data_IF_337454937986
#
_entry.id   IF_337454937986
#
_cell.length_a   1.000
_cell.length_b   1.000
_cell.length_c   1.000
_cell.angle_alpha   90.00
_cell.angle_beta   90.00
_cell.angle_gamma   90.00
#
_symmetry.space_group_name_H-M   'P 1'
#
loop_
_entity.id
_entity.type
_entity.pdbx_description
1 polymer ?
#
# COMPACT_ATOMS: atom_id res chain seq x y z
N UNK A 1 -25.84 60.17 82.82
CA UNK A 1 -26.49 60.30 81.83
C UNK A 1 -25.66 59.47 80.98
N UNK A 2 -26.04 58.25 80.63
CA UNK A 2 -25.22 57.06 79.81
C UNK A 2 -25.68 57.13 78.61
N UNK A 3 -24.44 57.14 77.63
CA UNK A 3 -24.94 57.19 76.33
C UNK A 3 -24.59 55.87 76.18
N UNK A 4 -24.99 54.48 75.55
CA UNK A 4 -24.78 53.19 75.01
C UNK A 4 -24.60 53.49 73.28
N UNK A 5 -23.22 53.01 73.30
CA UNK A 5 -23.32 52.68 71.60
C UNK A 5 -23.39 52.12 71.21
N UNK A 6 -23.76 51.38 70.12
CA UNK A 6 -24.55 50.24 69.20
C UNK A 6 -22.93 49.70 68.51
N UNK A 7 -22.92 48.56 68.63
CA UNK A 7 -21.97 48.13 67.38
C UNK A 7 -21.97 48.12 65.73
N UNK A 8 -21.32 48.52 65.26
CA UNK A 8 -21.08 48.25 63.73
C UNK A 8 -20.97 46.74 63.36
N UNK A 9 -21.94 45.65 63.09
CA UNK A 9 -21.60 44.46 62.11
C UNK A 9 -21.17 44.63 61.22
N UNK A 10 -19.98 44.09 60.56
CA UNK A 10 -19.23 44.44 59.21
C UNK A 10 -19.69 42.63 58.73
N UNK A 11 -20.63 43.47 57.76
CA UNK A 11 -20.66 41.82 56.25
C UNK A 11 -19.33 41.91 55.88
N UNK A 12 -19.20 40.28 55.84
CA UNK A 12 -17.87 39.54 55.11
C UNK A 12 -18.44 39.30 53.72
N UNK A 13 -17.90 39.77 52.92
CA UNK A 13 -18.54 39.78 51.27
C UNK A 13 -17.88 38.00 51.16
N UNK A 14 -18.39 36.91 51.20
CA UNK A 14 -18.06 35.62 50.36
C UNK A 14 -17.53 35.89 48.99
N UNK A 15 -16.57 36.10 48.17
CA UNK A 15 -15.89 35.94 47.06
C UNK A 15 -16.26 34.36 46.33
N UNK A 16 -17.00 34.04 45.78
CA UNK A 16 -17.37 32.59 45.26
C UNK A 16 -16.54 32.66 44.14
N UNK A 17 -15.23 31.73 43.74
CA UNK A 17 -14.24 31.76 42.36
C UNK A 17 -15.35 31.64 41.39
N UNK A 18 -15.29 31.86 40.49
CA UNK A 18 -15.64 31.47 39.78
C UNK A 18 -14.47 30.48 38.53
N UNK A 19 -15.28 28.72 38.56
CA UNK A 19 -14.73 27.96 38.49
C UNK A 19 -14.71 28.10 36.62
N UNK A 20 -14.00 28.53 35.97
CA UNK A 20 -13.82 28.36 34.01
C UNK A 20 -13.84 26.98 33.60
N UNK A 21 -14.90 26.46 33.65
CA UNK A 21 -15.05 24.97 32.90
C UNK A 21 -14.48 25.49 31.28
N UNK A 22 -13.10 24.98 31.05
CA UNK A 22 -12.73 24.76 29.29
C UNK A 22 -13.78 23.76 28.95
N UNK A 23 -14.21 23.98 28.13
CA UNK A 23 -14.93 23.37 27.18
C UNK A 23 -13.64 22.45 26.48
N UNK A 24 -13.23 21.14 26.44
CA UNK A 24 -12.63 20.43 25.66
C UNK A 24 -13.60 20.31 24.53
N UNK A 25 -13.37 20.98 23.31
CA UNK A 25 -13.60 20.89 22.16
C UNK A 25 -13.21 19.94 21.59
N UNK A 26 -14.01 18.47 21.03
CA UNK A 26 -13.40 17.61 20.49
C UNK A 26 -12.32 17.85 19.44
N UNK A 27 -11.75 17.63 19.42
CA UNK A 27 -10.63 18.17 17.83
C UNK A 27 -11.26 17.15 17.31
N UNK A 28 -11.48 17.53 16.32
CA UNK A 28 -12.02 16.66 15.09
C UNK A 28 -10.88 15.94 14.19
N UNK A 29 -10.64 14.80 14.39
CA UNK A 29 -9.90 14.00 13.74
C UNK A 29 -10.29 14.46 12.36
N UNK A 30 -8.96 14.65 11.49
CA UNK A 30 -9.22 15.13 10.21
C UNK A 30 -9.13 13.71 9.80
N UNK A 31 -11.01 13.25 9.07
CA UNK A 31 -10.93 12.44 8.34
C UNK A 31 -10.68 12.23 7.03
N UNK A 32 -9.91 10.84 6.86
CA UNK A 32 -9.01 10.97 5.39
C UNK A 32 -10.04 11.14 4.98
N UNK A 33 -9.38 11.50 3.28
CA UNK A 33 -10.21 11.45 2.11
C UNK A 33 -10.82 10.48 1.60
N UNK A 34 -11.80 10.90 1.11
CA UNK A 34 -12.55 9.57 -0.02
C UNK A 34 -12.01 9.17 -0.74
N UNK A 35 -11.76 8.30 -1.73
CA UNK A 35 -11.33 8.07 -2.83
C UNK A 35 -12.11 9.24 -3.75
N UNK A 36 -11.45 8.93 -4.78
CA UNK A 36 -11.88 10.16 -6.11
C UNK A 36 -13.45 9.14 -6.72
N UNK A 37 -14.24 9.51 -7.49
CA UNK A 37 -15.31 8.54 -8.05
C UNK A 37 -14.58 7.78 -9.10
N UNK A 38 -15.30 6.50 -8.78
CA UNK A 38 -14.87 5.88 -9.84
C UNK A 38 -16.03 4.77 -9.99
N UNK A 39 -16.32 4.24 -11.70
CA UNK A 39 -17.36 3.81 -11.71
C UNK A 39 -17.23 2.32 -12.87
N UNK A 40 -17.81 1.47 -13.27
CA UNK A 40 -17.78 -0.24 -14.06
C UNK A 40 -17.50 -1.10 -13.74
N UNK A 41 -16.54 -1.72 -13.82
CA UNK A 41 -15.98 -2.97 -12.82
C UNK A 41 -14.83 -2.55 -12.29
N UNK A 42 -15.34 -1.88 -10.92
CA UNK A 42 -14.29 -1.48 -9.95
C UNK A 42 -14.01 -2.59 -8.61
N UNK A 43 -14.57 -4.13 -9.06
CA UNK A 43 -14.40 -5.04 -8.13
C UNK A 43 -12.95 -5.38 -7.94
N UNK A 44 -11.64 -4.98 -7.44
CA UNK A 44 -10.71 -5.57 -7.42
C UNK A 44 -9.44 -5.56 -6.39
N UNK A 45 -8.92 -6.53 -5.81
CA UNK A 45 -7.59 -6.49 -4.71
C UNK A 45 -6.30 -6.21 -5.46
N UNK A 46 -5.49 -5.65 -4.88
CA UNK A 46 -3.93 -5.34 -4.86
C UNK A 46 -3.95 -5.04 -6.24
N UNK A 47 -4.67 -3.69 -6.82
CA UNK A 47 -4.44 -3.11 -7.86
C UNK A 47 -3.03 -2.42 -8.04
N UNK A 48 -2.93 -2.53 -9.35
CA UNK A 48 -1.52 -1.97 -9.68
C UNK A 48 -2.08 -1.22 -11.18
N UNK A 49 -1.38 -0.25 -11.66
CA UNK A 49 -2.13 1.21 -13.21
C UNK A 49 -0.77 1.32 -13.25
N UNK A 50 -0.49 1.36 -15.12
CA UNK A 50 0.14 2.26 -15.81
C UNK A 50 -0.43 2.84 -16.46
N UNK A 51 -0.20 3.73 -17.07
CA UNK A 51 -0.72 4.14 -18.54
C UNK A 51 0.03 3.96 -19.79
N UNK A 52 -0.57 4.05 -20.51
CA UNK A 52 -0.41 3.59 -22.45
C UNK A 52 0.31 5.08 -22.68
N UNK A 53 1.22 4.97 -23.93
CA UNK A 53 1.53 6.07 -24.57
C UNK A 53 0.37 6.72 -25.47
N UNK A 54 -0.74 6.07 -25.84
CA UNK A 54 -1.96 6.41 -26.05
C UNK A 54 -3.18 7.49 -25.27
N UNK A 55 -2.93 6.76 -23.82
CA UNK A 55 -3.32 7.72 -22.68
C UNK A 55 -4.08 6.46 -22.04
N UNK A 56 -4.28 5.34 -22.90
CA UNK A 56 -4.93 4.44 -22.18
C UNK A 56 -4.48 3.64 -20.60
N UNK A 57 -5.06 3.74 -19.48
CA UNK A 57 -4.59 3.17 -18.33
C UNK A 57 -5.02 1.58 -18.65
N UNK A 58 -4.32 0.78 -17.22
CA UNK A 58 -4.05 -0.24 -17.99
C UNK A 58 -4.19 -0.84 -16.05
N UNK A 59 -5.21 -1.07 -15.39
CA UNK A 59 -5.22 -1.92 -14.39
C UNK A 59 -5.68 -3.06 -13.79
N UNK A 60 -3.96 -3.58 -13.52
CA UNK A 60 -3.86 -5.32 -13.27
C UNK A 60 -4.58 -5.28 -11.82
N UNK A 61 -4.92 -6.60 -11.38
CA UNK A 61 -5.25 -7.25 -9.78
C UNK A 61 -5.48 -8.35 -9.43
N UNK A 62 -4.81 -8.70 -8.61
CA UNK A 62 -5.10 -10.40 -8.21
C UNK A 62 -6.54 -10.50 -8.73
N UNK A 63 -6.75 -11.78 -8.93
CA UNK A 63 -7.37 -12.79 -9.50
C UNK A 63 -7.01 -14.03 -10.45
N UNK A 64 -7.83 -14.77 -11.03
CA UNK A 64 -7.58 -15.59 -12.23
C UNK A 64 -6.67 -14.63 -13.20
N UNK A 65 -5.64 -15.56 -13.61
CA UNK A 65 -4.48 -15.32 -14.45
C UNK A 65 -3.99 -13.73 -14.44
N UNK A 66 -4.41 -12.89 -13.63
CA UNK A 66 -3.83 -11.40 -13.14
C UNK A 66 -5.42 -10.69 -14.07
N UNK A 67 -6.32 -10.39 -13.59
CA UNK A 67 -7.01 -9.72 -14.25
C UNK A 67 -7.34 -8.19 -14.54
N UNK A 68 -7.41 -7.94 -16.00
CA UNK A 68 -7.45 -6.29 -16.30
C UNK A 68 -8.65 -5.49 -16.70
N UNK A 69 -8.72 -4.82 -16.23
CA UNK A 69 -9.34 -3.28 -16.48
C UNK A 69 -8.67 -2.47 -17.28
N UNK A 70 -9.70 -1.86 -18.15
CA UNK A 70 -9.07 -0.73 -18.57
C UNK A 70 -9.57 0.95 -18.56
N UNK A 71 -9.38 1.93 -18.84
CA UNK A 71 -10.15 3.44 -18.75
C UNK A 71 -9.48 4.40 -19.66
N UNK A 72 -10.29 5.11 -19.95
CA UNK A 72 -9.67 6.05 -20.80
C UNK A 72 -9.53 7.27 -20.11
N UNK A 73 -10.43 7.66 -18.72
CA UNK A 73 -10.43 8.96 -18.02
C UNK A 73 -10.02 8.78 -16.63
N UNK A 74 -9.69 7.49 -16.30
CA UNK A 74 -9.50 6.86 -15.09
C UNK A 74 -9.95 6.69 -14.30
N UNK A 75 -11.40 7.28 -14.11
CA UNK A 75 -13.44 6.95 -13.41
C UNK A 75 -13.37 5.77 -14.05
N UNK A 76 -14.02 5.41 -15.76
CA UNK A 76 -14.97 4.43 -16.00
C UNK A 76 -14.03 3.04 -16.40
N UNK A 77 -14.38 2.30 -15.24
CA UNK A 77 -13.30 0.88 -16.10
C UNK A 77 -14.62 -0.04 -16.49
N UNK A 78 -13.80 -0.99 -17.13
CA UNK A 78 -14.17 -1.63 -18.32
C UNK A 78 -13.12 -3.06 -17.72
N UNK A 79 -13.83 -3.90 -17.91
CA UNK A 79 -12.93 -5.36 -17.62
C UNK A 79 -12.83 -5.78 -19.18
N UNK A 80 -11.23 -5.70 -19.42
CA UNK A 80 -10.36 -6.40 -20.62
C UNK A 80 -9.45 -7.91 -20.62
N UNK A 81 -10.18 -8.57 -19.87
CA UNK A 81 -9.82 -9.60 -19.78
C UNK A 81 -8.71 -10.25 -18.55
N UNK A 82 -7.35 -10.70 -18.91
CA UNK A 82 -6.62 -11.11 -17.74
C UNK A 82 -5.26 -11.18 -18.76
N UNK A 83 -4.37 -11.00 -18.31
CA UNK A 83 -2.63 -11.00 -18.44
C UNK A 83 -2.78 -12.51 -19.02
N UNK A 84 -2.69 -13.87 -18.50
CA UNK A 84 -2.39 -15.37 -18.70
C UNK A 84 -3.94 -15.53 -18.60
N UNK A 85 -5.02 -15.84 -19.78
CA UNK A 85 -5.68 -16.46 -20.18
C UNK A 85 -5.70 -18.05 -20.34
N UNK A 86 -4.65 -18.44 -20.40
CA UNK A 86 -3.76 -20.08 -19.90
C UNK A 86 -2.83 -20.26 -19.26
N UNK A 87 -3.45 -20.67 -17.68
CA UNK A 87 -2.17 -20.73 -16.23
C UNK A 87 -0.92 -21.30 -17.12
N UNK A 88 0.23 -20.75 -16.80
CA UNK A 88 1.55 -21.16 -16.45
C UNK A 88 1.59 -22.39 -16.15
N UNK A 89 1.86 -23.97 -16.54
CA UNK A 89 2.01 -25.30 -15.82
C UNK A 89 3.00 -24.60 -14.47
N UNK A 90 4.13 -24.08 -14.29
CA UNK A 90 4.85 -24.03 -12.93
C UNK A 90 3.82 -23.22 -12.30
N UNK A 91 2.71 -22.73 -12.39
CA UNK A 91 1.96 -22.53 -10.79
C UNK A 91 1.49 -23.37 -9.74
N UNK A 92 0.93 -23.82 -10.77
CA UNK A 92 0.72 -25.22 -9.55
C UNK A 92 1.63 -26.02 -8.40
N UNK A 93 2.97 -25.73 -8.66
CA UNK A 93 3.81 -25.85 -7.44
C UNK A 93 3.23 -25.47 -6.36
N UNK A 94 3.09 -23.65 -6.37
CA UNK A 94 2.72 -23.39 -5.12
C UNK A 94 1.12 -22.43 -4.93
N UNK A 95 0.25 -22.87 -6.30
CA UNK A 95 -1.18 -22.73 -6.26
C UNK A 95 -1.60 -23.42 -6.63
N UNK A 96 -2.92 -24.51 -6.70
CA UNK A 96 -4.08 -25.42 -7.21
C UNK A 96 -5.13 -24.47 -8.16
N UNK A 97 -5.42 -23.60 -8.05
CA UNK A 97 -5.99 -22.95 -8.94
C UNK A 97 -5.48 -21.52 -9.71
N UNK A 98 -6.36 -20.91 -10.33
CA UNK A 98 -5.16 -19.78 -11.34
C UNK A 98 -5.29 -18.90 -10.53
N UNK A 99 -5.85 -18.27 -9.66
CA UNK A 99 -6.15 -17.23 -8.42
C UNK A 99 -4.40 -16.97 -8.27
N UNK A 100 -4.02 -15.53 -8.92
CA UNK A 100 -2.44 -15.31 -8.85
C UNK A 100 -2.76 -13.47 -8.06
N UNK A 101 -1.54 -13.61 -7.84
CA UNK A 101 -1.86 -12.36 -6.51
C UNK A 101 -1.04 -10.84 -6.96
N UNK A 102 -1.45 -9.64 -6.46
CA UNK A 102 -0.25 -8.54 -6.10
C UNK A 102 0.45 -8.19 -7.25
N UNK A 103 -0.20 -7.77 -8.41
CA UNK A 103 0.74 -7.73 -9.75
C UNK A 103 1.35 -6.34 -9.59
N UNK A 104 2.90 -5.88 -9.89
CA UNK A 104 3.56 -5.03 -10.00
C UNK A 104 3.34 -4.80 -11.57
N UNK A 105 3.27 -3.76 -12.42
CA UNK A 105 3.20 -2.88 -13.52
C UNK A 105 3.88 -1.79 -13.65
N UNK A 106 5.51 -2.04 -14.55
CA UNK A 106 6.08 -0.96 -15.24
C UNK A 106 6.47 -0.97 -16.35
N UNK A 107 6.97 0.10 -17.15
CA UNK A 107 7.46 0.18 -18.06
C UNK A 107 8.56 0.48 -18.39
N UNK A 108 9.09 -0.25 -18.85
CA UNK A 108 10.83 -0.18 -18.88
C UNK A 108 11.69 -1.01 -19.72
N UNK A 109 12.64 0.15 -20.62
CA UNK A 109 13.44 -1.09 -22.14
C UNK A 109 12.42 -1.20 -23.05
N UNK A 110 11.43 -0.18 -23.10
CA UNK A 110 10.32 -1.04 -24.48
C UNK A 110 9.31 -1.36 -24.24
N UNK A 111 9.29 -2.22 -22.75
CA UNK A 111 8.25 -3.16 -22.67
C UNK A 111 7.72 -2.92 -20.99
N UNK A 112 6.17 -3.56 -21.08
CA UNK A 112 5.79 -3.13 -19.89
C UNK A 112 6.08 -4.85 -18.97
N UNK A 113 6.65 -4.49 -18.12
CA UNK A 113 6.66 -5.48 -17.00
C UNK A 113 6.11 -5.87 -15.83
N UNK A 114 5.88 -7.23 -15.63
CA UNK A 114 4.71 -7.53 -14.64
C UNK A 114 5.60 -8.22 -13.70
N UNK A 115 5.57 -8.10 -12.23
CA UNK A 115 5.76 -9.12 -11.10
C UNK A 115 4.61 -9.15 -10.69
N UNK A 116 5.32 -10.58 -10.29
CA UNK A 116 3.64 -11.20 -9.41
C UNK A 116 3.69 -12.13 -8.37
N UNK A 117 2.73 -12.23 -7.79
CA UNK A 117 2.53 -13.49 -6.42
C UNK A 117 1.92 -14.99 -7.03
N UNK A 118 2.58 -15.93 -6.93
CA UNK A 118 2.21 -17.88 -7.09
C UNK A 118 1.82 -18.05 -5.32
N UNK A 119 1.03 -18.08 -4.70
CA UNK A 119 1.15 -18.52 -2.99
C UNK A 119 -0.50 -19.17 -3.06
N UNK A 120 -0.50 -19.87 -2.11
CA UNK A 120 -1.91 -20.34 -1.16
C UNK A 120 -1.52 -19.63 0.06
N UNK A 121 -3.09 -19.14 0.62
CA UNK A 121 -3.51 -18.29 1.61
C UNK A 121 -3.31 -19.32 2.95
N UNK A 122 -2.28 -18.57 3.80
CA UNK A 122 -1.68 -18.64 4.91
C UNK A 122 -0.54 -19.61 4.95
N UNK A 123 0.63 -19.73 3.58
CA UNK A 123 1.36 -20.63 3.57
C UNK A 123 2.45 -19.42 3.01
N UNK A 124 4.13 -19.57 3.10
CA UNK A 124 5.06 -19.15 2.74
C UNK A 124 5.53 -19.84 1.68
N UNK A 125 5.32 -20.99 1.01
CA UNK A 125 5.60 -21.61 0.06
C UNK A 125 5.06 -20.80 -0.95
N UNK A 126 5.99 -19.85 -1.23
CA UNK A 126 5.64 -19.02 -2.34
C UNK A 126 6.50 -18.65 -3.32
N UNK A 127 6.24 -18.31 -4.76
CA UNK A 127 6.64 -17.14 -5.75
C UNK A 127 6.41 -16.25 -6.42
N UNK A 128 7.65 -15.46 -6.99
CA UNK A 128 7.40 -14.17 -7.56
C UNK A 128 7.79 -14.81 -9.16
N UNK A 129 6.75 -14.65 -9.75
CA UNK A 129 6.86 -14.46 -11.41
C UNK A 129 7.16 -13.13 -12.14
N UNK A 130 7.68 -13.66 -13.06
CA UNK A 130 7.99 -11.93 -13.83
C UNK A 130 7.25 -12.59 -15.79
N UNK A 131 6.79 -11.62 -15.98
CA UNK A 131 6.21 -11.61 -17.39
C UNK A 131 6.19 -10.07 -18.04
N UNK A 132 6.39 -10.01 -19.12
CA UNK A 132 6.54 -9.07 -20.32
C UNK A 132 5.86 -9.03 -21.38
N UNK A 133 5.39 -7.31 -21.70
CA UNK A 133 4.61 -7.60 -22.68
C UNK A 133 5.15 -5.85 -23.67
N UNK A 134 4.93 -5.94 -25.08
CA UNK A 134 4.96 -4.91 -25.70
C UNK A 134 3.98 -3.79 -25.38
N UNK A 135 2.30 -4.49 -25.44
CA UNK A 135 1.17 -3.36 -25.25
C UNK A 135 0.96 -3.35 -24.03
N UNK A 136 0.88 -4.48 -22.63
CA UNK A 136 0.65 -4.51 -21.23
C UNK A 136 -1.17 -4.78 -21.72
N UNK A 137 -1.64 -5.62 -22.78
CA UNK A 137 -2.69 -5.88 -23.08
C UNK A 137 -2.96 -7.93 -23.13
N UNK A 138 -4.12 -8.36 -22.50
CA UNK A 138 -4.21 -9.61 -23.26
C UNK A 138 -3.68 -10.21 -23.71
N UNK A 139 -3.23 -11.41 -23.71
CA UNK A 139 -2.45 -12.34 -25.01
C UNK A 139 -1.08 -11.69 -25.75
N UNK A 140 -0.50 -10.70 -24.93
CA UNK A 140 0.35 -9.98 -25.23
C UNK A 140 1.64 -10.47 -24.11
N UNK A 141 1.45 -10.43 -23.25
CA UNK A 141 2.51 -11.50 -21.90
C UNK A 141 3.21 -12.56 -22.14
N UNK A 142 4.11 -12.54 -22.32
CA UNK A 142 5.19 -13.55 -22.10
C UNK A 142 5.51 -13.85 -20.81
N UNK A 143 5.21 -15.04 -20.01
CA UNK A 143 6.26 -15.77 -18.99
C UNK A 143 7.57 -16.10 -18.85
N UNK A 144 8.29 -15.95 -17.73
CA UNK A 144 9.50 -16.06 -18.00
C UNK A 144 9.81 -16.93 -16.56
N UNK A 145 8.69 -16.94 -16.20
CA UNK A 145 8.40 -18.26 -14.43
C UNK A 145 9.06 -17.07 -13.14
N UNK A 146 9.58 -18.39 -12.59
CA UNK A 146 9.62 -17.80 -11.16
C UNK A 146 10.82 -17.11 -11.25
N UNK A 147 11.21 -16.03 -10.51
CA UNK A 147 12.94 -15.19 -10.19
C UNK A 147 12.87 -15.20 -8.93
N UNK A 148 12.03 -15.33 -7.92
CA UNK A 148 12.32 -15.59 -6.49
C UNK A 148 11.38 -16.22 -5.86
N UNK A 149 11.35 -16.58 -4.82
CA UNK A 149 10.77 -17.92 -4.26
C UNK A 149 11.23 -17.87 -2.57
N UNK A 150 9.74 -18.89 -1.64
CA UNK A 150 10.48 -19.03 -0.43
C UNK A 150 9.70 -20.09 -0.15
N UNK A 151 10.18 -21.22 0.59
CA UNK A 151 9.47 -22.15 1.23
C UNK A 151 9.16 -22.20 2.43
N UNK A 152 8.82 -23.53 3.09
CA UNK A 152 7.99 -23.51 4.45
C UNK A 152 9.19 -23.24 5.74
N UNK A 153 10.42 -23.18 5.50
CA UNK A 153 11.51 -23.58 5.90
C UNK A 153 12.19 -21.97 6.07
N UNK A 154 11.35 -21.03 5.43
CA UNK A 154 12.11 -19.48 4.90
C UNK A 154 11.30 -18.40 6.36
N UNK A 155 12.49 -17.89 6.75
CA UNK A 155 11.62 -16.52 7.33
C UNK A 155 10.63 -15.73 6.80
N UNK A 156 10.52 -15.19 5.55
CA UNK A 156 9.90 -14.65 4.32
C UNK A 156 8.74 -15.07 4.06
N UNK A 157 8.21 -14.60 3.45
CA UNK A 157 7.24 -14.60 2.31
C UNK A 157 7.58 -13.88 1.18
N UNK A 158 7.96 -14.76 -0.04
CA UNK A 158 8.14 -13.97 -0.97
C UNK A 158 6.74 -14.24 -2.61
N UNK A 159 6.18 -12.57 -1.66
CA UNK A 159 5.11 -12.70 -2.65
C UNK A 159 5.16 -10.64 -2.64
N UNK A 160 3.54 -10.13 -2.96
CA UNK A 160 3.79 -8.64 -3.08
C UNK A 160 5.10 -7.69 -3.76
N UNK A 161 5.50 -8.25 -4.77
CA UNK A 161 6.80 -7.63 -5.55
C UNK A 161 5.79 -5.66 -6.20
N UNK A 162 7.08 -5.30 -6.12
CA UNK A 162 7.66 -4.22 -6.69
C UNK A 162 8.80 -3.61 -7.16
N UNK A 163 8.65 -3.79 -8.37
CA UNK A 163 10.27 -3.47 -9.11
C UNK A 163 10.04 -1.96 -8.83
N UNK A 164 10.84 -0.83 -8.67
CA UNK A 164 11.92 0.48 -8.44
C UNK A 164 13.28 0.30 -9.23
N UNK A 165 13.29 1.11 -10.17
CA UNK A 165 14.38 1.24 -10.96
C UNK A 165 14.62 2.69 -10.75
N UNK A 166 15.85 3.06 -10.25
CA UNK A 166 16.78 4.13 -10.12
C UNK A 166 18.73 4.06 -10.28
N UNK A 167 18.98 4.87 -10.93
CA UNK A 167 19.86 4.84 -11.82
C UNK A 167 20.27 4.00 -12.53
N UNK A 168 19.78 3.53 -13.36
CA UNK A 168 20.54 2.20 -14.15
C UNK A 168 19.83 0.86 -12.79
N UNK A 169 20.07 0.95 -11.94
CA UNK A 169 19.77 -0.47 -10.93
C UNK A 169 18.20 -0.30 -10.71
N UNK A 170 18.20 -1.55 -10.79
CA UNK A 170 16.97 -2.25 -10.13
C UNK A 170 16.56 -2.92 -8.76
N UNK A 171 16.08 -2.99 -8.30
CA UNK A 171 15.39 -3.50 -7.04
C UNK A 171 14.13 -3.68 -6.92
N UNK A 172 13.56 -5.37 -6.34
CA UNK A 172 12.35 -5.42 -6.28
C UNK A 172 12.44 -5.90 -4.41
N UNK A 173 11.40 -4.82 -4.00
CA UNK A 173 11.07 -5.12 -2.75
C UNK A 173 9.52 -5.89 -2.82
N UNK A 174 9.40 -6.95 -1.56
CA UNK A 174 8.48 -7.77 -1.46
C UNK A 174 8.33 -8.08 -0.18
N UNK A 175 7.47 -8.50 0.08
CA UNK A 175 7.05 -10.07 1.41
C UNK A 175 5.81 -9.49 2.16
N UNK A 176 5.31 -10.26 2.89
CA UNK A 176 3.92 -10.33 3.51
C UNK A 176 4.30 -11.07 4.66
N UNK A 177 3.93 -10.42 5.97
CA UNK A 177 4.30 -11.18 7.25
C UNK A 177 5.53 -11.73 7.49
N UNK A 178 5.85 -12.92 8.08
CA UNK A 178 6.74 -13.42 8.93
C UNK A 178 7.90 -12.55 9.30
N UNK A 179 8.59 -12.03 8.79
CA UNK A 179 9.95 -11.55 9.08
C UNK A 179 9.89 -9.87 7.94
N UNK A 180 8.35 -9.99 7.86
CA UNK A 180 8.16 -8.47 7.19
C UNK A 180 8.57 -8.55 5.63
N UNK A 181 9.14 -6.76 5.28
CA UNK A 181 9.29 -6.15 3.83
C UNK A 181 11.05 -6.70 3.31
N UNK A 182 11.22 -7.17 2.14
CA UNK A 182 12.61 -7.50 1.78
C UNK A 182 12.70 -6.74 0.65
N UNK A 183 13.79 -6.52 0.46
CA UNK A 183 14.60 -6.07 -1.12
C UNK A 183 15.74 -6.50 -1.21
N UNK A 184 15.99 -6.87 -2.69
CA UNK A 184 16.88 -7.34 -3.46
C UNK A 184 17.21 -7.19 -4.80
N UNK A 185 18.45 -7.08 -5.28
CA UNK A 185 18.89 -6.54 -6.29
C UNK A 185 18.96 -7.29 -7.62
N UNK A 186 18.19 -6.77 -8.71
CA UNK A 186 17.91 -6.93 -9.86
C UNK A 186 18.72 -7.12 -10.88
N UNK A 187 19.33 -7.66 -11.87
CA UNK A 187 19.64 -7.74 -13.48
C UNK A 187 18.56 -7.53 -13.77
N UNK A 188 18.74 -5.93 -14.92
CA UNK A 188 18.11 -5.23 -15.53
C UNK A 188 17.82 -6.73 -16.73
N UNK A 189 18.93 -7.18 -17.20
CA UNK A 189 19.43 -8.45 -18.32
C UNK A 189 18.29 -9.16 -18.55
N UNK A 190 17.91 -9.94 -17.14
CA UNK A 190 17.24 -10.92 -17.07
C UNK A 190 15.73 -10.77 -16.08
N UNK A 191 15.91 -9.68 -15.32
CA UNK A 191 14.50 -9.50 -14.53
C UNK A 191 14.58 -10.27 -13.31
N UNK A 192 15.82 -11.00 -13.03
CA UNK A 192 15.94 -12.33 -11.95
C UNK A 192 17.15 -11.29 -11.00
N UNK A 193 17.19 -12.00 -9.73
CA UNK A 193 17.93 -11.38 -8.75
C UNK A 193 19.47 -11.40 -9.36
N UNK A 194 20.57 -10.18 -8.94
CA UNK A 194 21.22 -10.03 -9.47
C UNK A 194 22.89 -10.90 -8.86
N UNK A 195 23.25 -11.65 -9.71
CA UNK A 195 24.18 -12.98 -9.51
C UNK A 195 25.27 -12.37 -8.75
N UNK A 196 25.86 -10.97 -8.61
CA UNK A 196 26.64 -10.30 -8.05
C UNK A 196 26.68 -9.72 -6.59
N UNK A 197 24.83 -9.20 -6.64
CA UNK A 197 24.71 -9.13 -5.29
C UNK A 197 23.35 -9.95 -4.70
N UNK A 198 23.77 -10.74 -4.50
CA UNK A 198 22.61 -11.96 -3.43
C UNK A 198 21.98 -11.41 -1.94
N UNK A 199 22.22 -10.63 -1.65
CA UNK A 199 21.77 -10.05 -0.24
C UNK A 199 20.71 -9.57 -0.26
N UNK A 200 19.88 -10.31 0.59
CA UNK A 200 18.68 -9.66 1.30
C UNK A 200 18.35 -9.47 2.17
N UNK A 201 17.45 -7.61 2.21
CA UNK A 201 17.72 -6.52 2.63
C UNK A 201 16.41 -6.30 3.78
N UNK A 202 16.18 -5.79 4.80
CA UNK A 202 14.67 -6.05 5.56
C UNK A 202 14.37 -4.54 5.53
N UNK A 203 13.59 -3.94 4.84
CA UNK A 203 13.29 -2.97 5.18
C UNK A 203 11.74 -2.43 5.99
N UNK A 204 11.34 -3.24 6.55
CA UNK A 204 10.25 -3.03 7.66
C UNK A 204 9.84 -4.47 8.15
N UNK A 205 9.43 -4.49 9.24
CA UNK A 205 8.95 -5.35 10.34
C UNK A 205 7.98 -4.89 11.63
N UNK A 206 7.12 -5.97 11.98
CA UNK A 206 6.55 -5.89 13.57
C UNK A 206 7.17 -7.20 14.12
N UNK A 207 8.47 -6.62 14.68
CA UNK A 207 8.40 -7.59 15.63
C UNK A 207 7.87 -8.42 17.16
N UNK A 208 6.64 -7.35 17.62
CA UNK A 208 5.87 -7.63 18.33
C UNK A 208 4.40 -7.62 18.24
N UNK A 209 3.34 -8.38 18.50
CA UNK A 209 2.09 -8.43 18.06
C UNK A 209 2.37 -9.16 16.83
N UNK A 210 0.73 -8.72 16.23
CA UNK A 210 0.38 -9.09 14.53
C UNK A 210 2.10 -8.72 13.75
N UNK A 211 1.99 -9.85 12.99
CA UNK A 211 3.50 -10.06 11.84
C UNK A 211 2.97 -9.16 10.72
N UNK A 212 1.98 -8.64 10.61
CA UNK A 212 0.82 -7.72 9.61
C UNK A 212 1.62 -6.80 9.18
N UNK A 213 2.49 -6.88 8.03
CA UNK A 213 2.91 -5.96 6.87
C UNK A 213 3.71 -6.57 5.56
N UNK A 214 3.07 -5.76 4.64
CA UNK A 214 2.81 -6.10 3.58
C UNK A 214 2.96 -5.33 2.02
N UNK A 215 2.76 -6.11 1.05
CA UNK A 215 2.61 -5.08 -0.32
C UNK A 215 3.40 -3.79 0.01
N UNK A 216 4.53 -3.76 -0.34
CA UNK A 216 5.40 -3.00 -0.14
C UNK A 216 5.58 -2.39 -1.75
N UNK A 217 5.88 -0.53 -1.76
CA UNK A 217 5.91 0.36 -2.71
C UNK A 217 6.60 1.40 -2.29
N UNK A 218 7.66 0.98 -3.81
CA UNK A 218 8.75 2.03 -3.40
C UNK A 218 8.74 3.43 -4.30
N UNK A 219 8.77 5.21 -3.78
CA UNK A 219 8.90 5.89 -4.86
C UNK A 219 9.85 6.67 -3.92
N UNK A 220 10.57 7.53 -5.35
CA UNK A 220 11.40 8.70 -4.97
C UNK A 220 11.11 9.70 -5.46
N UNK A 221 11.45 10.83 -4.17
CA UNK A 221 10.73 12.12 -4.11
C UNK A 221 11.65 12.86 -3.41
N UNK A 222 12.37 14.17 -3.92
CA UNK A 222 12.85 15.25 -3.42
C UNK A 222 14.24 14.65 -2.63
N UNK A 223 14.89 13.59 -3.39
CA UNK A 223 16.33 12.86 -2.90
C UNK A 223 15.52 11.78 -1.62
N UNK A 224 14.58 11.50 -1.72
CA UNK A 224 14.14 10.44 -0.20
C UNK A 224 13.27 9.58 -1.20
N UNK A 225 13.57 8.26 -0.89
CA UNK A 225 12.92 7.14 -0.55
C UNK A 225 11.88 6.99 0.13
N UNK A 226 10.33 6.28 -0.78
CA UNK A 226 9.41 6.32 0.51
C UNK A 226 8.88 4.78 0.15
N UNK A 227 8.92 4.24 1.05
CA UNK A 227 8.28 3.02 1.62
C UNK A 227 7.20 2.79 2.15
N UNK A 228 5.48 2.68 1.20
CA UNK A 228 4.32 2.44 1.29
C UNK A 228 4.28 0.76 1.78
N UNK A 229 3.78 0.41 2.94
CA UNK A 229 2.98 -0.47 3.47
C UNK A 229 1.88 -0.58 3.54
N UNK A 230 1.05 -2.12 3.80
CA UNK A 230 -0.17 -1.97 4.15
C UNK A 230 0.67 -2.89 5.55
N UNK A 231 -0.41 -2.40 7.03
CA UNK A 231 -0.64 -3.04 7.74
C UNK A 231 -1.88 -3.70 7.94
N UNK A 232 -1.58 -4.27 9.30
CA UNK A 232 -2.78 -4.86 10.11
C UNK A 232 -3.52 -5.85 9.36
N UNK A 233 -4.50 -6.41 9.46
CA UNK A 233 -5.44 -7.59 8.85
C UNK A 233 -6.30 -7.34 7.41
N UNK A 234 -5.82 -7.83 6.60
CA UNK A 234 -6.81 -7.75 4.66
C UNK A 234 -7.75 -8.59 5.11
N UNK A 235 -8.78 -8.91 4.23
CA UNK A 235 -8.96 -10.20 3.41
C UNK A 235 -10.53 -10.57 4.60
N UNK A 236 -10.87 -9.86 5.37
CA UNK A 236 -11.65 -9.96 6.41
C UNK A 236 -13.00 -8.91 5.72
N UNK A 237 -13.42 -8.28 4.87
CA UNK A 237 -14.46 -7.54 4.63
C UNK A 237 -14.54 -6.25 5.53
N UNK A 238 -15.68 -6.42 5.83
CA UNK A 238 -15.91 -5.23 7.20
C UNK A 238 -15.42 -4.53 8.26
N UNK A 239 -14.72 -6.30 8.78
CA UNK A 239 -13.78 -6.79 9.98
C UNK A 239 -12.48 -6.15 9.37
N UNK A 240 -12.22 -6.13 8.19
CA UNK A 240 -10.55 -5.57 7.81
C UNK A 240 -10.10 -4.02 9.04
N UNK A 241 -8.76 -4.39 8.78
CA UNK A 241 -8.31 -3.05 10.05
C UNK A 241 -6.97 -2.83 9.17
N UNK A 242 -6.94 -3.20 8.14
CA UNK A 242 -5.82 -3.00 7.06
C UNK A 242 -5.67 -1.16 6.83
N UNK A 243 -4.26 -0.95 7.24
CA UNK A 243 -4.07 0.64 6.49
C UNK A 243 -2.92 0.75 5.92
N UNK A 244 -2.83 1.79 4.79
CA UNK A 244 -1.18 2.53 4.16
C UNK A 244 -0.74 3.13 5.52
N UNK A 245 0.78 2.62 5.61
CA UNK A 245 1.70 3.79 6.09
C UNK A 245 2.71 3.86 5.22
N UNK A 246 3.47 4.91 5.24
CA UNK A 246 4.70 5.16 4.43
C UNK A 246 5.89 5.61 5.63
N UNK A 247 7.22 5.15 5.24
CA UNK A 247 8.14 6.03 5.85
C UNK A 247 9.31 6.26 4.93
N UNK A 248 10.11 6.98 5.26
CA UNK A 248 11.16 7.44 4.51
C UNK A 248 12.39 7.05 4.63
N UNK A 249 13.45 6.71 3.41
CA UNK A 249 14.78 7.12 3.64
C UNK A 249 15.91 7.43 2.76
N UNK A 250 17.13 8.36 3.18
CA UNK A 250 17.93 8.89 2.17
C UNK A 250 18.93 7.69 1.06
N UNK A 251 18.43 6.55 1.55
CA UNK A 251 19.04 5.44 0.74
C UNK A 251 18.17 4.59 0.18
N UNK A 252 17.80 3.26 -0.59
CA UNK A 252 17.08 2.73 -1.14
C UNK A 252 16.67 1.23 -0.13
N UNK A 253 17.69 1.08 0.62
CA UNK A 253 18.43 0.00 1.56
C UNK A 253 17.72 0.12 3.08
N UNK A 254 17.52 1.76 3.25
CA UNK A 254 17.04 1.87 4.72
C UNK A 254 18.02 2.94 5.34
N UNK A 255 17.72 2.92 6.58
CA UNK A 255 16.86 2.03 7.40
C UNK A 255 15.36 3.59 6.93
N UNK A 256 14.09 2.75 6.75
CA UNK A 256 13.56 3.81 6.61
C UNK A 256 12.32 3.86 7.80
N UNK A 257 12.02 5.17 7.96
CA UNK A 257 11.50 6.36 9.75
C UNK A 257 10.28 6.89 9.17
N UNK A 258 9.03 7.03 10.61
CA UNK A 258 8.43 7.66 9.81
C UNK A 258 8.52 9.14 10.07
N UNK A 259 7.30 9.59 10.30
CA UNK A 259 7.83 11.21 10.51
C UNK A 259 8.08 11.57 12.09
N UNK A 260 7.74 10.55 13.18
CA UNK A 260 7.99 10.33 14.88
C UNK A 260 9.85 10.26 14.78
N UNK A 261 10.16 9.27 13.82
CA UNK A 261 11.64 9.29 13.54
C UNK A 261 11.81 7.81 14.38
N UNK A 262 10.72 6.61 14.16
CA UNK A 262 10.18 5.52 14.68
C UNK A 262 10.46 4.85 13.21
N UNK A 263 11.56 3.44 13.34
CA UNK A 263 12.25 2.81 12.30
C UNK A 263 10.79 1.45 11.54
N UNK A 264 10.89 1.47 10.79
CA UNK A 264 9.98 0.36 9.88
C UNK A 264 10.12 -1.06 10.08
N UNK A 265 11.03 -0.99 10.56
CA UNK A 265 11.69 -2.63 11.40
C UNK A 265 11.21 -2.66 12.76
N UNK A 266 10.75 -1.86 13.16
CA UNK A 266 10.44 -1.86 14.53
C UNK A 266 8.49 -1.00 14.47
N UNK A 267 8.04 -1.42 13.76
CA UNK A 267 6.49 -1.14 13.81
C UNK A 267 6.59 0.39 13.08
N UNK A 268 7.42 1.10 13.07
CA UNK A 268 6.99 2.26 12.48
C UNK A 268 6.13 2.55 11.50
N UNK A 269 5.80 3.58 10.92
CA UNK A 269 4.95 4.22 9.33
C UNK A 269 4.22 5.03 9.39
N UNK A 270 4.18 5.66 9.32
CA UNK A 270 2.72 7.46 9.26
C UNK A 270 1.91 6.90 8.38
N UNK A 271 0.46 6.77 8.75
CA UNK A 271 -0.56 6.32 8.44
C UNK A 271 -0.61 7.22 7.52
N UNK A 272 -1.23 6.92 5.61
CA UNK A 272 -1.25 7.81 4.66
C UNK A 272 -2.98 7.41 4.50
N UNK A 273 -3.79 6.07 4.64
CA UNK A 273 -4.93 6.01 4.49
C UNK A 273 -5.60 5.04 5.45
N UNK A 274 -6.14 5.51 6.04
CA UNK A 274 -7.26 3.98 6.22
C UNK A 274 -8.75 4.27 7.13
N UNK A 275 -9.34 3.07 7.67
CA UNK A 275 -11.06 2.62 7.67
C UNK A 275 -11.40 4.27 8.30
N UNK A 276 -12.43 5.06 7.24
CA UNK A 276 -13.28 5.92 7.51
C UNK A 276 -14.51 5.32 6.58
N UNK A 277 -15.74 6.07 7.14
CA UNK A 277 -17.32 5.78 6.75
C UNK A 277 -16.91 4.51 5.96
N UNK A 278 -17.33 4.54 4.72
CA UNK A 278 -17.65 2.95 4.15
C UNK A 278 -16.25 2.33 3.51
N UNK A 279 -15.22 3.36 3.91
CA UNK A 279 -13.85 2.81 3.09
C UNK A 279 -13.77 2.18 4.12
N UNK A 280 -13.36 0.65 4.56
CA UNK A 280 -12.95 0.00 5.62
C UNK A 280 -11.69 -1.12 4.96
N UNK A 281 -10.47 -0.92 5.65
CA UNK A 281 -9.35 -1.63 5.61
C UNK A 281 -8.96 -1.00 4.18
N UNK A 282 -8.17 0.54 3.98
CA UNK A 282 -7.39 0.24 2.56
C UNK A 282 -6.61 -0.33 2.77
N UNK A 283 -5.76 -0.68 1.30
CA UNK A 283 -4.53 -1.74 1.17
C UNK A 283 -4.32 -2.53 0.20
N UNK A 284 -3.37 -3.07 -0.19
CA UNK A 284 -2.50 -3.23 -1.44
C UNK A 284 -2.27 -2.41 -2.08
N UNK A 285 -1.32 -1.05 -1.79
CA UNK A 285 -1.31 -0.05 -2.93
C UNK A 285 -0.60 -0.32 -3.59
N UNK A 286 -0.55 0.56 -4.89
CA UNK A 286 0.46 1.05 -5.83
C UNK A 286 0.22 2.35 -5.99
N UNK A 287 1.49 2.86 -6.44
CA UNK A 287 1.69 3.98 -6.99
C UNK A 287 2.13 4.69 -8.22
N UNK A 288 1.43 5.33 -9.03
CA UNK A 288 1.69 5.84 -10.77
C UNK A 288 1.34 6.86 -10.67
N UNK A 289 2.37 7.41 -11.44
CA UNK A 289 2.98 8.97 -11.76
C UNK A 289 2.10 9.24 -13.17
N UNK A 290 1.42 10.07 -12.91
CA UNK A 290 0.55 10.55 -14.28
C UNK A 290 0.28 12.08 -14.28
N UNK A 291 -0.07 12.76 -15.54
CA UNK A 291 -0.02 14.01 -15.61
C UNK A 291 -0.57 14.87 -14.93
N UNK A 292 -1.32 15.03 -13.67
CA UNK A 292 -2.05 15.71 -12.42
C UNK A 292 -1.13 15.31 -11.60
N UNK A 293 -0.44 14.39 -11.35
CA UNK A 293 0.20 14.46 -10.01
C UNK A 293 0.43 12.61 -9.57
N UNK A 294 0.52 12.30 -8.64
CA UNK A 294 1.26 11.44 -8.30
C UNK A 294 0.09 10.43 -7.70
N UNK A 295 -0.54 9.40 -8.34
CA UNK A 295 -1.68 8.46 -7.47
C UNK A 295 -1.63 7.42 -6.52
N UNK A 296 -2.47 7.85 -5.59
CA UNK A 296 -2.42 5.94 -4.71
C UNK A 296 -3.41 5.54 -5.41
N UNK A 297 -3.52 4.44 -5.77
CA UNK A 297 -3.97 3.63 -6.35
C UNK A 297 -4.25 2.05 -5.21
N UNK A 298 -5.58 1.51 -4.23
CA UNK A 298 -5.46 1.02 -3.54
C UNK A 298 -7.03 0.36 -3.94
N UNK A 299 -6.63 -1.16 -3.02
CA UNK A 299 -8.15 -1.89 -2.61
C UNK A 299 -8.97 -1.03 -1.10
N UNK A 300 -10.12 -1.05 -1.25
CA UNK A 300 -10.97 -1.20 0.30
C UNK A 300 -11.67 -1.83 -0.14
N UNK A 301 -12.49 -2.29 1.26
CA UNK A 301 -13.67 -2.91 1.69
C UNK A 301 -14.60 -2.15 1.57
N UNK A 302 -16.01 -1.98 0.71
CA UNK A 302 -17.22 -1.09 0.56
C UNK A 302 -17.86 -1.73 2.04
N UNK A 303 -18.53 -1.37 3.28
CA UNK A 303 -19.08 -0.97 4.01
C UNK A 303 -20.48 -1.20 4.10
N UNK A 304 -20.52 -0.22 2.53
CA UNK A 304 -22.49 -0.18 2.28
C UNK A 304 -22.29 -1.35 1.25
N UNK A 305 -21.15 -1.90 0.87
CA UNK A 305 -21.98 -3.23 0.17
C UNK A 305 -20.75 -4.58 0.47
N UNK A 306 -21.31 -4.91 1.75
CA UNK A 306 -21.08 -6.20 2.70
C UNK A 306 -19.41 -6.45 2.34
N UNK A 307 -19.07 -5.72 2.51
CA UNK A 307 -17.16 -5.47 2.44
C UNK A 307 -16.71 -6.33 1.14
N UNK A 308 -17.36 -5.70 0.20
CA UNK A 308 -16.56 -6.31 -1.42
C UNK A 308 -15.77 -5.38 -1.46
N UNK A 309 -14.83 -6.18 -1.88
CA UNK A 309 -13.21 -5.16 -2.41
C UNK A 309 -13.22 -4.02 -3.21
N UNK A 310 -12.95 -3.14 -3.61
CA UNK A 310 -13.21 -2.15 -4.11
C UNK A 310 -12.06 -1.29 -4.74
N UNK A 311 -11.88 -0.84 -5.97
CA UNK A 311 -10.83 0.50 -6.34
C UNK A 311 -11.25 1.86 -5.84
N UNK A 312 -9.99 2.10 -5.34
CA UNK A 312 -10.12 3.52 -4.40
C UNK A 312 -8.23 4.37 -5.18
N UNK A 313 -8.94 5.49 -5.61
CA UNK A 313 -7.87 5.98 -6.01
C UNK A 313 -7.69 7.47 -5.40
N UNK A 314 -6.46 8.40 -5.14
CA UNK A 314 -6.55 9.47 -4.55
C UNK A 314 -5.44 9.85 -4.73
N UNK A 315 -5.29 11.22 -5.50
CA UNK A 315 -4.09 11.84 -5.46
C UNK A 315 -3.48 11.97 -4.36
N UNK A 316 -1.64 12.27 -4.62
CA UNK A 316 -1.01 12.39 -3.65
C UNK A 316 -0.23 14.02 -3.57
N UNK A 317 -0.37 15.02 -2.55
CA UNK A 317 0.38 15.81 -2.09
C UNK A 317 1.20 15.86 -1.48
N UNK A 318 2.85 16.05 -2.07
CA UNK A 318 4.18 16.25 -1.29
C UNK A 318 4.43 17.60 -0.76
N UNK A 319 3.67 18.65 -0.37
CA UNK A 319 4.44 19.51 0.09
C UNK A 319 5.00 20.11 1.18
N UNK A 320 4.56 18.90 2.01
CA UNK A 320 4.57 18.71 3.46
C UNK A 320 6.48 18.22 3.26
N UNK A 321 6.60 17.72 2.45
CA UNK A 321 8.06 16.58 2.19
C UNK A 321 7.84 15.14 2.67
N UNK A 322 6.06 14.88 2.96
CA UNK A 322 5.60 13.19 2.89
C UNK A 322 4.49 13.16 2.54
N UNK A 323 4.07 11.98 1.89
CA UNK A 323 2.76 12.21 1.19
C UNK A 323 1.67 12.26 1.99
N UNK A 324 0.72 13.19 1.11
CA UNK A 324 -0.51 13.35 1.88
C UNK A 324 -1.68 12.74 0.84
N UNK A 325 -2.70 11.93 1.22
CA UNK A 325 -3.99 11.46 -0.09
C UNK A 325 -4.85 13.01 0.15
N UNK A 326 -5.69 13.19 -1.24
CA UNK A 326 -6.43 13.85 -0.86
C UNK A 326 -7.45 13.76 -2.15
#
# INVERSE_FOLDING_TARGET
MSRTSLPFRRRALIAVPAAALLALLPSSALAYPNPGAVTGDIVVHDPTMARTSSGKYLLYSTGDGLQLRTSTDRIAFGRSGSAFPTRPAWWSTYHSTGDVWAPDISYHGGKYLMYYSVSSFGSNKSAIGLAASTTGEPGSWTDYGAVYTSTTSSDYNAIDPNLFVDDGKWWLSFGSWWSGIKLIRIDPSTGKQHAGDTTRRSLASRPTGTKAVEAPYIVKRNGYYYLFASYDTCCAGTSSTYKIKVGRSSSITGPYVDKSGVAMMNNGGTVVQESHGRYIGPGGQSVMKDADGDLLVYHYYDGQDGGTPKLGINLLNWGSGWPVAY
#
